data_IF_744778555917
#
_entry.id   IF_744778555917
#
_cell.length_a   1.000
_cell.length_b   1.000
_cell.length_c   1.000
_cell.angle_alpha   90.00
_cell.angle_beta   90.00
_cell.angle_gamma   90.00
#
_symmetry.space_group_name_H-M   'P 1'
#
loop_
_entity.id
_entity.type
_entity.pdbx_description
1 polymer ?
#
# COMPACT_ATOMS: atom_id res chain seq x y z
N UNK A 1 -28.31 12.01 5.27
CA UNK A 1 -29.33 11.98 7.00
C UNK A 1 -28.95 10.84 6.96
N UNK A 2 -28.26 9.82 6.50
CA UNK A 2 -28.45 8.22 6.98
C UNK A 2 -26.65 7.95 7.31
N UNK A 3 -25.54 9.14 6.71
CA UNK A 3 -24.09 9.09 7.16
C UNK A 3 -24.33 9.52 8.61
N UNK A 4 -24.80 11.05 8.68
CA UNK A 4 -24.76 11.73 10.04
C UNK A 4 -25.75 10.57 10.95
N UNK A 5 -26.58 9.87 10.77
CA UNK A 5 -27.10 9.09 11.82
C UNK A 5 -26.15 8.20 12.08
N UNK A 6 -25.47 7.48 10.99
CA UNK A 6 -24.52 6.41 11.75
C UNK A 6 -22.83 7.29 11.96
N UNK A 7 -22.92 8.11 11.71
CA UNK A 7 -21.42 8.62 12.86
C UNK A 7 -22.43 9.05 14.16
N UNK A 8 -23.83 9.51 14.44
CA UNK A 8 -23.90 9.56 15.55
C UNK A 8 -24.14 8.64 16.58
N UNK A 9 -24.53 7.10 16.18
CA UNK A 9 -24.96 6.04 16.69
C UNK A 9 -23.35 5.12 16.41
N UNK A 10 -22.01 5.17 15.81
CA UNK A 10 -20.94 5.32 16.08
C UNK A 10 -20.40 6.20 17.54
N UNK A 11 -20.51 6.89 17.53
CA UNK A 11 -20.26 8.13 18.52
C UNK A 11 -20.78 7.76 19.75
N UNK A 12 -21.85 7.57 19.88
CA UNK A 12 -23.24 7.08 21.22
C UNK A 12 -22.25 5.69 21.43
N UNK A 13 -21.88 4.72 20.67
CA UNK A 13 -21.68 3.22 20.97
C UNK A 13 -20.20 3.46 21.55
N UNK A 14 -19.26 4.36 21.14
CA UNK A 14 -17.92 4.26 21.26
C UNK A 14 -18.00 4.97 22.95
N UNK A 15 -18.26 6.02 23.35
CA UNK A 15 -19.04 6.32 24.62
C UNK A 15 -19.37 5.53 25.66
N UNK A 16 -20.41 4.75 25.07
CA UNK A 16 -21.17 3.42 26.41
C UNK A 16 -19.79 2.83 26.31
N UNK A 17 -18.83 2.30 25.15
CA UNK A 17 -18.23 1.20 25.59
C UNK A 17 -16.68 1.97 26.36
N UNK A 18 -16.42 3.01 26.22
CA UNK A 18 -15.51 4.43 27.35
C UNK A 18 -14.31 4.30 26.44
N UNK A 19 -14.31 3.81 25.19
CA UNK A 19 -12.93 3.91 24.43
C UNK A 19 -12.66 5.48 23.93
N UNK A 20 -11.56 5.62 23.33
CA UNK A 20 -11.02 7.01 23.51
C UNK A 20 -11.57 7.76 22.01
N UNK A 21 -12.12 8.93 21.86
CA UNK A 21 -12.61 9.89 21.13
C UNK A 21 -12.16 9.57 19.95
N UNK A 22 -13.14 9.43 18.49
CA UNK A 22 -12.15 9.39 16.84
C UNK A 22 -11.35 10.63 16.85
N UNK A 23 -10.14 10.42 16.13
CA UNK A 23 -8.91 11.17 16.29
C UNK A 23 -9.72 11.74 14.89
N UNK A 24 -9.26 12.86 14.51
CA UNK A 24 -9.02 14.43 13.56
C UNK A 24 -10.87 14.28 13.14
N UNK A 25 -11.57 14.90 14.40
CA UNK A 25 -12.83 14.91 14.16
C UNK A 25 -13.85 14.11 13.27
N UNK A 26 -13.72 12.79 13.67
CA UNK A 26 -14.38 11.61 13.00
C UNK A 26 -14.06 11.78 11.28
N UNK A 27 -13.22 12.41 10.64
CA UNK A 27 -13.04 12.52 9.30
C UNK A 27 -12.34 11.14 8.49
N UNK A 28 -12.33 9.85 9.02
CA UNK A 28 -12.36 8.51 8.94
C UNK A 28 -13.57 8.59 8.74
N UNK A 29 -14.83 8.65 8.89
CA UNK A 29 -16.09 8.29 9.06
C UNK A 29 -16.85 8.57 7.85
N UNK A 30 -16.25 9.04 6.72
CA UNK A 30 -16.63 9.22 5.20
C UNK A 30 -16.90 8.11 4.76
N UNK A 31 -18.38 8.49 4.43
CA UNK A 31 -18.58 6.60 3.87
C UNK A 31 -18.37 6.81 2.35
N UNK A 32 -18.07 6.07 1.63
CA UNK A 32 -17.45 5.67 -0.18
C UNK A 32 -18.71 5.10 -0.68
N UNK A 33 -18.74 5.08 -1.56
CA UNK A 33 -20.08 4.63 -2.60
C UNK A 33 -19.43 3.61 -3.79
N UNK A 34 -19.47 2.54 -3.62
CA UNK A 34 -18.73 1.51 -4.64
C UNK A 34 -19.20 2.00 -5.95
N UNK A 35 -20.72 2.57 -6.74
CA UNK A 35 -21.53 3.16 -7.35
C UNK A 35 -20.44 4.37 -8.21
N UNK A 36 -19.94 5.07 -7.09
CA UNK A 36 -19.04 6.05 -7.49
C UNK A 36 -17.57 5.73 -7.98
N UNK A 37 -16.86 5.39 -6.85
CA UNK A 37 -15.73 4.78 -7.12
C UNK A 37 -15.78 4.29 -8.74
N UNK A 38 -16.18 3.74 -9.07
CA UNK A 38 -16.42 2.68 -10.48
C UNK A 38 -17.14 3.80 -11.40
N UNK A 39 -17.63 4.24 -11.37
CA UNK A 39 -18.17 5.62 -12.39
C UNK A 39 -17.24 6.85 -12.79
N UNK A 40 -16.11 6.90 -11.36
CA UNK A 40 -15.53 8.47 -11.65
C UNK A 40 -14.21 7.75 -12.05
N UNK A 41 -13.51 6.07 -12.38
CA UNK A 41 -12.47 5.89 -12.41
C UNK A 41 -11.85 6.51 -12.89
N UNK A 42 -10.60 7.18 -12.89
CA UNK A 42 -9.74 7.89 -13.43
C UNK A 42 -10.22 9.15 -14.20
N UNK A 43 -11.04 9.66 -13.44
CA UNK A 43 -12.09 11.10 -13.99
C UNK A 43 -10.98 12.24 -12.49
N UNK A 44 -11.02 13.64 -13.36
CA UNK A 44 -10.42 14.03 -12.53
C UNK A 44 -11.57 14.39 -11.02
N UNK A 45 -12.44 13.98 -10.92
CA UNK A 45 -13.39 13.64 -9.89
C UNK A 45 -12.86 12.79 -8.51
N UNK A 46 -12.23 11.73 -9.63
CA UNK A 46 -11.57 10.56 -8.61
C UNK A 46 -10.83 10.96 -7.29
N UNK A 47 -9.97 11.99 -7.71
CA UNK A 47 -9.08 12.64 -6.80
C UNK A 47 -9.72 13.50 -5.93
N UNK A 48 -10.50 14.37 -6.40
CA UNK A 48 -10.99 15.28 -5.69
C UNK A 48 -12.08 14.51 -4.38
N UNK A 49 -12.82 13.76 -4.96
CA UNK A 49 -13.67 13.06 -4.02
C UNK A 49 -12.63 12.06 -3.42
N UNK A 50 -11.59 11.60 -2.70
CA UNK A 50 -10.29 10.60 -2.94
C UNK A 50 -11.23 9.41 -2.47
N UNK A 51 -11.83 9.14 -3.80
CA UNK A 51 -11.98 8.09 -4.67
C UNK A 51 -10.80 7.39 -4.53
N UNK A 52 -10.14 7.70 -5.65
CA UNK A 52 -8.56 6.78 -5.76
C UNK A 52 -8.01 6.43 -4.70
N UNK A 53 -7.80 7.13 -3.63
CA UNK A 53 -6.51 6.47 -2.23
C UNK A 53 -7.50 5.83 -1.97
N UNK A 54 -8.90 5.77 -1.66
CA UNK A 54 -9.85 4.93 -1.01
C UNK A 54 -9.28 3.69 -1.68
N UNK A 55 -9.89 3.38 -2.98
CA UNK A 55 -9.72 2.28 -4.30
C UNK A 55 -8.20 1.55 -3.54
N UNK A 56 -7.12 2.61 -3.68
CA UNK A 56 -5.92 2.08 -3.67
C UNK A 56 -5.35 1.06 -2.01
N UNK A 57 -6.06 1.86 -1.33
CA UNK A 57 -6.15 1.43 0.38
C UNK A 57 -7.19 -0.05 0.35
N UNK A 58 -8.12 -0.04 -0.55
CA UNK A 58 -9.13 -0.82 -0.27
C UNK A 58 -8.60 -2.35 -1.18
N UNK A 59 -7.41 -2.16 -2.15
CA UNK A 59 -7.09 -3.46 -2.60
C UNK A 59 -5.50 -3.53 -1.84
N UNK A 60 -5.07 -2.52 -0.95
CA UNK A 60 -3.50 -3.02 -0.75
C UNK A 60 -3.87 -3.13 0.99
N UNK A 61 -4.14 -2.78 1.70
CA UNK A 61 -4.41 -2.90 3.02
C UNK A 61 -5.95 -3.26 3.06
N UNK A 62 -6.71 -3.19 2.64
CA UNK A 62 -7.82 -3.28 3.39
C UNK A 62 -8.29 -4.67 4.23
N UNK A 63 -9.05 -4.88 5.33
CA UNK A 63 -9.74 -6.27 5.35
C UNK A 63 -11.05 -5.97 6.18
N UNK A 64 -11.99 -6.84 6.06
CA UNK A 64 -13.52 -6.76 6.15
C UNK A 64 -13.49 -6.74 7.74
N UNK A 65 -14.60 -5.61 8.64
CA UNK A 65 -15.04 -6.10 9.85
C UNK A 65 -16.02 -6.82 9.58
N UNK A 66 -17.08 -6.82 8.76
CA UNK A 66 -18.16 -7.20 8.90
C UNK A 66 -18.43 -7.89 7.35
N UNK A 67 -19.46 -8.74 6.94
CA UNK A 67 -20.15 -8.90 5.46
C UNK A 67 -18.81 -9.29 4.29
N UNK A 68 -17.86 -9.90 4.78
CA UNK A 68 -16.73 -10.79 3.84
C UNK A 68 -17.46 -10.93 2.28
N UNK A 69 -18.36 -12.12 2.78
CA UNK A 69 -19.16 -12.09 1.05
C UNK A 69 -19.15 -10.66 0.73
N UNK A 70 -19.66 -9.60 1.01
CA UNK A 70 -20.24 -8.56 0.21
C UNK A 70 -18.75 -7.78 -0.03
N UNK A 71 -17.70 -8.29 0.56
CA UNK A 71 -16.09 -7.22 0.61
C UNK A 71 -15.65 -7.72 -0.35
N UNK A 72 -15.45 -9.14 -0.48
CA UNK A 72 -14.92 -10.40 -1.76
C UNK A 72 -15.63 -9.91 -2.71
N UNK A 73 -17.35 -9.68 -3.01
CA UNK A 73 -17.93 -9.19 -4.47
C UNK A 73 -17.55 -7.93 -4.55
N UNK A 74 -17.31 -7.22 -4.21
CA UNK A 74 -16.97 -5.76 -4.71
C UNK A 74 -15.96 -5.39 -5.10
N UNK A 75 -14.60 -5.91 -4.63
CA UNK A 75 -13.51 -6.23 -4.95
C UNK A 75 -13.39 -7.21 -6.03
N UNK A 76 -13.64 -7.97 -6.67
CA UNK A 76 -14.07 -8.49 -7.49
C UNK A 76 -14.39 -7.61 -8.75
N UNK A 77 -15.43 -6.91 -8.13
CA UNK A 77 -16.06 -5.81 -9.49
C UNK A 77 -14.70 -4.63 -9.58
N UNK A 78 -14.48 -4.17 -8.53
CA UNK A 78 -13.14 -3.78 -8.95
C UNK A 78 -11.96 -4.00 -9.68
N UNK A 79 -11.70 -5.41 -9.14
CA UNK A 79 -10.76 -5.83 -10.35
C UNK A 79 -10.67 -5.96 -11.77
N UNK A 80 -12.34 -6.44 -12.09
CA UNK A 80 -12.96 -6.19 -13.43
C UNK A 80 -12.80 -5.05 -14.21
N UNK A 81 -12.63 -3.55 -13.29
CA UNK A 81 -13.00 -2.28 -14.21
C UNK A 81 -10.93 -2.46 -14.77
N UNK A 82 -9.85 -3.02 -13.71
CA UNK A 82 -8.97 -3.41 -14.08
C UNK A 82 -8.46 -4.28 -15.09
N UNK A 83 -9.25 -5.60 -15.11
CA UNK A 83 -8.83 -6.46 -16.22
C UNK A 83 -9.87 -6.55 -17.50
N UNK A 84 -10.89 -5.50 -17.67
CA UNK A 84 -11.67 -4.89 -18.93
C UNK A 84 -10.93 -5.73 -19.91
N UNK A 85 -10.01 -5.52 -20.11
CA UNK A 85 -9.11 -5.71 -21.49
C UNK A 85 -8.49 -7.50 -21.68
N UNK A 86 -8.68 -8.21 -20.74
CA UNK A 86 -7.76 -9.43 -20.80
C UNK A 86 -8.84 -10.03 -21.10
N UNK A 87 -10.32 -10.46 -21.61
CA UNK A 87 -10.65 -11.50 -22.52
C UNK A 87 -9.51 -11.89 -23.57
N UNK A 88 -9.41 -13.13 -23.76
CA UNK A 88 -9.15 -13.80 -24.65
C UNK A 88 -7.65 -13.60 -25.40
N UNK A 89 -6.82 -13.09 -24.23
CA UNK A 89 -5.06 -12.29 -24.57
C UNK A 89 -4.50 -12.84 -23.20
N UNK A 90 -3.79 -13.91 -23.75
CA UNK A 90 -2.82 -14.35 -23.12
C UNK A 90 -1.77 -13.26 -23.00
N UNK A 91 -1.12 -12.22 -23.08
CA UNK A 91 -0.45 -11.63 -23.25
C UNK A 91 -0.50 -10.22 -22.48
N UNK A 92 -2.37 -10.18 -22.02
CA UNK A 92 -2.98 -9.12 -21.19
C UNK A 92 -1.78 -9.03 -19.56
N UNK A 93 -1.48 -7.64 -19.74
CA UNK A 93 -0.93 -6.98 -18.47
C UNK A 93 -1.96 -6.30 -18.23
N UNK A 94 -2.12 -6.10 -16.32
CA UNK A 94 -2.91 -4.62 -15.72
C UNK A 94 -1.85 -3.99 -15.56
N UNK A 95 -1.51 -3.18 -16.79
CA UNK A 95 -0.75 -2.01 -16.40
C UNK A 95 -1.30 -0.75 -15.92
N UNK A 96 -2.73 -0.45 -16.21
CA UNK A 96 -3.46 0.35 -15.45
C UNK A 96 -3.53 0.00 -14.16
N UNK A 97 -3.62 -1.03 -13.40
CA UNK A 97 -3.37 -1.08 -12.14
C UNK A 97 -2.18 -0.75 -11.33
N UNK A 98 -0.67 -0.93 -12.14
CA UNK A 98 0.13 -1.16 -11.93
C UNK A 98 0.64 0.64 -11.66
N UNK A 99 -0.14 1.09 -12.86
CA UNK A 99 -0.16 2.61 -13.02
C UNK A 99 -0.82 3.48 -11.99
N UNK A 100 -1.88 2.73 -11.28
CA UNK A 100 -2.42 3.11 -10.30
C UNK A 100 -1.63 3.06 -9.15
N UNK A 101 -1.03 1.63 -8.84
CA UNK A 101 -0.48 1.66 -7.69
C UNK A 101 0.93 2.47 -7.47
N UNK A 102 1.59 2.82 -8.69
CA UNK A 102 2.99 3.80 -8.56
C UNK A 102 2.27 5.18 -8.49
N UNK A 103 1.12 5.54 -8.83
CA UNK A 103 0.74 6.99 -8.61
C UNK A 103 0.27 7.31 -7.37
N UNK A 104 -0.10 6.19 -6.92
CA UNK A 104 -0.72 6.07 -5.25
C UNK A 104 1.27 6.18 -4.28
N UNK A 105 1.92 5.37 -4.95
CA UNK A 105 3.18 5.77 -3.97
C UNK A 105 3.58 7.65 -4.63
N UNK A 106 3.12 7.39 -5.52
CA UNK A 106 3.34 9.37 -5.37
C UNK A 106 2.83 10.06 -4.48
N UNK A 107 1.79 9.78 -4.40
CA UNK A 107 0.72 10.28 -3.36
C UNK A 107 0.77 10.48 -2.39
N UNK A 108 1.19 9.23 -1.69
CA UNK A 108 1.86 9.31 -0.17
C UNK A 108 3.28 9.98 -0.26
N UNK A 109 4.08 9.73 -1.01
CA UNK A 109 5.67 10.58 -0.72
C UNK A 109 5.15 12.16 -0.66
N UNK A 110 4.40 12.80 -1.34
CA UNK A 110 3.17 14.41 -1.59
C UNK A 110 2.95 14.39 -0.40
N UNK A 111 1.99 13.53 -0.12
CA UNK A 111 0.95 13.59 1.60
C UNK A 111 2.28 13.34 2.80
N UNK A 112 3.75 13.41 2.47
CA UNK A 112 4.49 13.16 3.68
C UNK A 112 4.87 14.68 3.62
N UNK A 113 4.95 15.18 2.50
CA UNK A 113 6.05 16.49 2.27
C UNK A 113 5.15 18.04 2.64
N UNK A 114 3.36 17.61 2.56
CA UNK A 114 2.90 18.49 3.19
C UNK A 114 2.74 18.45 4.32
N UNK A 115 3.49 17.90 5.48
CA UNK A 115 3.29 17.45 6.60
C UNK A 115 4.70 17.61 7.56
N UNK A 116 5.58 17.70 6.76
CA UNK A 116 6.95 17.46 6.86
C UNK A 116 7.29 19.00 7.84
N UNK A 117 6.90 20.35 7.45
CA UNK A 117 7.30 21.40 7.78
C UNK A 117 6.37 21.70 9.49
N UNK A 118 5.59 20.73 9.54
CA UNK A 118 4.31 20.70 10.60
C UNK A 118 5.04 20.39 12.03
N UNK A 119 5.81 21.50 13.09
CA UNK A 119 6.32 20.93 14.13
C UNK A 119 5.25 20.25 15.29
N UNK A 120 3.89 20.43 14.76
CA UNK A 120 2.63 19.76 15.69
C UNK A 120 2.20 18.29 15.39
N UNK A 121 2.82 17.75 14.16
CA UNK A 121 2.68 16.17 13.32
C UNK A 121 3.57 15.75 13.58
N UNK A 122 3.48 14.12 13.75
CA UNK A 122 4.34 13.20 13.89
C UNK A 122 5.35 13.01 12.21
N UNK A 123 5.84 13.76 12.13
CA UNK A 123 6.46 13.76 10.76
C UNK A 123 7.33 13.13 10.22
N UNK A 124 8.04 12.62 11.76
CA UNK A 124 9.71 11.45 11.21
C UNK A 124 9.11 10.60 11.71
N UNK A 125 7.63 10.19 12.10
CA UNK A 125 7.29 8.60 12.00
C UNK A 125 6.85 8.50 10.91
N UNK A 126 6.33 9.59 10.33
CA UNK A 126 5.45 9.37 8.92
C UNK A 126 6.75 8.91 7.70
N UNK A 127 7.54 9.81 7.66
CA UNK A 127 9.11 9.67 6.97
C UNK A 127 9.53 7.90 7.12
N UNK A 128 9.52 7.90 8.08
CA UNK A 128 10.44 6.46 8.91
C UNK A 128 9.37 5.15 7.97
N UNK A 129 7.94 5.53 8.61
CA UNK A 129 7.26 3.93 7.66
C UNK A 129 7.02 4.79 5.94
N UNK A 130 7.48 5.72 5.60
CA UNK A 130 7.26 6.18 3.98
C UNK A 130 8.65 5.06 3.76
N UNK A 131 9.92 5.17 4.27
CA UNK A 131 10.98 4.77 3.91
C UNK A 131 11.01 3.29 3.98
N UNK A 132 9.69 2.42 4.84
CA UNK A 132 9.90 1.40 4.81
C UNK A 132 8.32 0.38 4.55
N UNK A 133 7.37 0.42 5.55
CA UNK A 133 6.33 -0.08 5.27
C UNK A 133 5.27 0.08 4.13
N UNK A 134 5.73 1.18 3.66
CA UNK A 134 4.71 1.76 3.15
C UNK A 134 5.62 1.42 1.42
N UNK A 135 6.62 1.89 1.48
CA UNK A 135 7.37 0.88 0.03
C UNK A 135 7.16 -0.10 0.07
N UNK A 136 7.39 -1.16 0.87
CA UNK A 136 7.10 -2.52 0.88
C UNK A 136 5.82 -2.98 0.54
N UNK A 137 4.62 -2.33 0.71
CA UNK A 137 3.24 -2.07 0.53
C UNK A 137 2.82 -2.12 -0.66
N UNK A 138 4.04 -0.82 -1.12
CA UNK A 138 3.59 -1.09 -2.92
C UNK A 138 4.59 -1.91 -3.62
N UNK A 139 5.84 -1.69 -3.29
CA UNK A 139 6.88 -2.54 -4.24
C UNK A 139 6.58 -3.95 -4.20
N UNK A 140 6.15 -4.46 -3.14
CA UNK A 140 6.00 -5.74 -2.50
C UNK A 140 4.91 -6.43 -3.14
N UNK A 141 3.67 -5.67 -3.76
CA UNK A 141 2.72 -5.43 -4.45
C UNK A 141 3.19 -5.41 -5.85
N UNK A 142 3.91 -4.64 -6.35
CA UNK A 142 4.49 -4.62 -7.59
C UNK A 142 4.93 -6.10 -7.99
N UNK A 143 6.22 -6.43 -7.45
CA UNK A 143 7.47 -7.54 -7.86
C UNK A 143 6.24 -8.49 -8.47
N UNK A 144 5.20 -9.12 -7.37
CA UNK A 144 4.70 -10.13 -8.31
C UNK A 144 4.30 -10.09 -9.64
N UNK A 145 3.49 -9.33 -9.82
CA UNK A 145 2.99 -8.32 -10.79
C UNK A 145 3.57 -8.76 -12.13
N UNK A 146 4.83 -8.17 -12.07
CA UNK A 146 5.56 -7.80 -13.23
C UNK A 146 6.60 -8.57 -13.19
N UNK A 147 6.82 -10.00 -12.34
CA UNK A 147 7.51 -11.00 -12.39
C UNK A 147 7.26 -12.18 -12.69
N UNK A 148 5.64 -12.11 -12.80
CA UNK A 148 4.46 -13.57 -12.83
C UNK A 148 4.39 -13.51 -14.27
N UNK A 149 4.34 -15.21 -15.20
CA UNK A 149 4.12 -15.13 -16.53
C UNK A 149 3.13 -14.64 -16.57
N UNK A 150 2.20 -14.58 -15.74
CA UNK A 150 0.66 -14.51 -16.63
C UNK A 150 0.22 -13.81 -15.28
N UNK A 151 -0.51 -12.61 -15.57
CA UNK A 151 -0.92 -11.75 -14.14
C UNK A 151 -2.56 -12.12 -14.39
N UNK A 152 -3.41 -12.71 -13.89
CA UNK A 152 -4.73 -12.92 -14.02
C UNK A 152 -5.49 -11.83 -12.54
N UNK A 153 -6.74 -12.04 -12.74
CA UNK A 153 -7.53 -11.27 -11.31
C UNK A 153 -7.38 -12.28 -9.98
N UNK A 154 -7.51 -13.54 -10.56
CA UNK A 154 -6.90 -14.03 -9.16
C UNK A 154 -6.16 -14.13 -8.61
N UNK A 155 -4.71 -13.69 -9.32
CA UNK A 155 -3.35 -13.37 -8.88
C UNK A 155 -3.36 -12.82 -7.80
N UNK A 156 -4.50 -11.13 -8.41
CA UNK A 156 -4.61 -9.90 -7.16
C UNK A 156 -5.46 -10.75 -6.27
N UNK A 157 -6.49 -11.29 -6.17
CA UNK A 157 -7.09 -11.87 -5.22
C UNK A 157 -6.01 -13.06 -4.34
N UNK A 158 -5.38 -13.40 -4.99
CA UNK A 158 -4.68 -14.18 -3.94
C UNK A 158 -3.45 -13.55 -3.31
N UNK A 159 -2.72 -12.51 -3.79
CA UNK A 159 -1.63 -11.79 -3.01
C UNK A 159 -2.21 -10.59 -2.34
N UNK A 160 -3.35 -10.53 -2.45
CA UNK A 160 -4.56 -9.22 -1.19
C UNK A 160 -4.32 -10.33 0.35
N UNK A 161 -4.56 -11.41 -0.08
CA UNK A 161 -4.59 -11.87 0.97
C UNK A 161 -3.30 -12.22 2.01
N UNK A 162 -2.29 -11.62 1.13
CA UNK A 162 -0.63 -11.96 1.46
C UNK A 162 -0.68 -10.36 2.25
N UNK A 163 0.28 -10.03 3.51
CA UNK A 163 1.23 -9.33 4.16
C UNK A 163 1.72 -8.89 2.84
N UNK A 164 2.43 -7.91 2.85
CA UNK A 164 3.42 -6.94 2.05
C UNK A 164 5.17 -7.82 1.88
N UNK A 165 5.37 -8.74 2.72
CA UNK A 165 6.45 -9.33 3.08
C UNK A 165 5.94 -10.82 2.43
N UNK A 166 5.37 -11.12 2.44
CA UNK A 166 4.65 -12.65 1.70
C UNK A 166 4.43 -12.02 0.14
N UNK A 167 4.06 -11.19 -0.48
CA UNK A 167 4.04 -10.24 -1.77
C UNK A 167 5.19 -10.46 -2.43
N UNK A 168 6.11 -9.58 -1.40
CA UNK A 168 7.86 -9.59 -1.69
C UNK A 168 8.38 -10.69 -1.77
N UNK A 169 8.19 -11.89 -0.97
CA UNK A 169 8.43 -13.23 -1.16
C UNK A 169 8.26 -14.24 -2.31
N UNK A 170 6.57 -13.87 -2.88
CA UNK A 170 5.95 -14.44 -3.83
C UNK A 170 6.76 -13.98 -4.91
N UNK A 171 6.86 -12.75 -5.46
CA UNK A 171 7.58 -12.24 -6.39
C UNK A 171 9.06 -12.67 -6.61
N UNK A 172 9.97 -12.78 -5.59
CA UNK A 172 11.12 -13.40 -5.08
C UNK A 172 10.87 -15.20 -5.91
N UNK A 173 10.23 -15.33 -5.53
CA UNK A 173 9.88 -16.90 -5.71
C UNK A 173 9.59 -16.90 -7.58
N UNK A 174 9.06 -16.08 -8.20
CA UNK A 174 8.98 -16.18 -9.63
C UNK A 174 10.07 -15.51 -10.29
N UNK A 175 11.07 -14.72 -9.63
CA UNK A 175 12.71 -14.59 -10.04
C UNK A 175 13.21 -16.04 -10.35
N UNK A 176 12.56 -16.83 -9.45
CA UNK A 176 13.38 -18.03 -8.90
C UNK A 176 15.45 -18.12 -9.17
N UNK A 177 15.60 -17.36 -8.55
CA UNK A 177 17.19 -16.53 -8.46
C UNK A 177 17.48 -16.59 -7.08
N UNK A 178 18.26 -17.95 -6.85
CA UNK A 178 18.77 -18.24 -5.47
C UNK A 178 19.94 -17.51 -5.02
N UNK A 179 20.57 -16.48 -6.32
CA UNK A 179 21.67 -15.72 -5.99
C UNK A 179 21.75 -14.39 -5.06
N UNK A 180 20.03 -14.25 -4.73
CA UNK A 180 19.56 -12.90 -3.90
C UNK A 180 18.98 -13.30 -2.44
N UNK A 181 19.42 -14.49 -1.95
CA UNK A 181 18.97 -14.95 -0.68
C UNK A 181 19.46 -14.31 0.19
N UNK A 182 20.70 -14.08 -0.17
CA UNK A 182 21.69 -13.32 1.11
C UNK A 182 21.47 -11.95 1.33
N UNK A 183 21.17 -11.28 0.52
CA UNK A 183 20.63 -9.74 0.23
C UNK A 183 18.96 -9.76 0.80
N UNK A 184 18.39 -10.82 0.72
CA UNK A 184 17.46 -10.83 1.09
C UNK A 184 16.80 -11.37 2.62
N UNK A 185 18.16 -12.04 2.89
CA UNK A 185 18.19 -12.13 4.74
C UNK A 185 18.51 -10.83 5.33
N UNK A 186 19.13 -9.99 4.78
CA UNK A 186 19.58 -8.85 5.20
C UNK A 186 18.50 -8.12 5.09
N UNK A 187 17.64 -7.56 4.32
CA UNK A 187 16.78 -7.23 4.17
C UNK A 187 15.36 -7.44 5.03
N UNK A 188 15.38 -8.70 5.30
CA UNK A 188 14.58 -9.17 6.40
C UNK A 188 15.26 -8.55 7.79
N UNK A 189 16.52 -9.10 8.12
CA UNK A 189 16.87 -7.83 9.35
C UNK A 189 16.54 -6.68 9.86
N UNK A 190 16.95 -5.75 8.60
CA UNK A 190 16.42 -4.94 8.59
C UNK A 190 15.13 -4.04 8.63
N UNK A 191 14.24 -4.81 7.90
CA UNK A 191 12.92 -4.85 8.11
C UNK A 191 12.57 -4.77 9.79
N UNK A 192 12.87 -5.89 10.32
CA UNK A 192 12.48 -6.80 11.80
C UNK A 192 13.03 -5.62 12.63
N UNK A 193 14.24 -4.52 12.59
CA UNK A 193 14.79 -3.86 13.23
C UNK A 193 13.67 -2.38 12.88
N UNK A 194 13.10 -2.08 12.19
CA UNK A 194 12.20 -1.03 11.87
C UNK A 194 11.20 -1.46 12.52
N UNK A 195 10.13 -2.72 12.80
CA UNK A 195 9.37 -3.35 13.36
C UNK A 195 9.91 -2.88 14.95
N UNK A 196 10.78 -3.24 15.29
CA UNK A 196 11.10 -3.08 17.24
C UNK A 196 11.40 -1.36 17.15
N UNK A 197 11.80 -0.79 15.84
CA UNK A 197 12.18 0.58 16.41
C UNK A 197 10.49 1.59 16.40
N UNK A 198 10.07 0.74 15.70
CA UNK A 198 8.59 1.39 15.43
C UNK A 198 7.61 1.10 17.00
N UNK A 199 7.73 -0.03 17.30
CA UNK A 199 7.23 -0.26 18.57
C UNK A 199 7.44 0.29 19.51
N UNK A 200 9.18 0.53 19.87
CA UNK A 200 9.71 1.48 20.49
C UNK A 200 9.30 2.87 20.55
N UNK A 201 9.20 3.55 19.63
CA UNK A 201 8.74 5.21 19.16
C UNK A 201 7.33 5.12 19.19
N UNK A 202 6.20 4.03 19.82
CA UNK A 202 4.90 4.10 20.58
C UNK A 202 4.16 5.43 20.07
N UNK A 203 3.82 6.24 21.05
CA UNK A 203 3.41 7.33 20.47
C UNK A 203 3.78 8.62 20.33
N UNK A 204 5.60 8.40 20.42
CA UNK A 204 6.14 9.56 20.70
C UNK A 204 6.35 10.40 18.89
N UNK A 205 6.52 11.54 18.96
CA UNK A 205 6.55 12.34 18.14
C UNK A 205 7.75 12.46 17.27
N UNK A 206 8.89 12.29 18.29
CA UNK A 206 10.77 12.18 17.91
C UNK A 206 11.28 11.33 18.14
N UNK A 207 12.51 11.09 17.28
CA UNK A 207 13.53 10.01 17.74
C UNK A 207 14.32 10.95 18.50
N UNK A 208 14.60 10.09 19.78
CA UNK A 208 14.89 10.24 21.00
C UNK A 208 16.87 10.82 20.43
N UNK A 209 17.73 10.59 19.36
CA UNK A 209 18.93 11.24 19.15
C UNK A 209 18.86 11.27 17.66
N UNK A 210 20.23 12.46 17.23
CA UNK A 210 20.80 12.42 15.61
C UNK A 210 21.16 11.10 15.08
N UNK A 211 22.00 10.66 15.95
CA UNK A 211 22.91 8.96 15.62
C UNK A 211 21.90 8.09 15.05
N UNK A 212 20.68 7.82 16.09
CA UNK A 212 19.78 7.32 15.76
C UNK A 212 18.84 7.45 13.92
N UNK A 213 18.97 8.53 13.81
CA UNK A 213 18.07 8.86 12.44
C UNK A 213 19.07 8.84 11.35
N UNK A 214 20.54 8.79 11.77
CA UNK A 214 21.73 8.58 10.51
C UNK A 214 21.34 7.32 10.10
N UNK A 215 21.14 6.57 11.40
CA UNK A 215 21.84 4.78 11.31
C UNK A 215 20.29 4.43 10.63
N UNK A 216 18.86 5.01 10.86
CA UNK A 216 17.75 4.98 10.06
C UNK A 216 17.87 5.38 8.73
N UNK A 217 18.28 6.55 8.12
CA UNK A 217 18.49 6.38 7.33
C UNK A 217 19.26 5.64 6.05
N UNK A 218 20.51 5.14 6.76
CA UNK A 218 21.22 4.36 5.91
C UNK A 218 20.74 2.91 5.68
N UNK A 219 20.02 2.29 6.59
CA UNK A 219 19.20 1.10 6.43
C UNK A 219 18.05 1.15 5.86
N UNK A 220 17.20 2.13 5.79
CA UNK A 220 16.39 2.60 4.48
C UNK A 220 17.13 3.05 3.06
N UNK A 221 18.03 3.10 2.78
CA UNK A 221 18.91 2.94 2.05
C UNK A 221 19.22 1.59 1.06
N UNK A 222 19.75 1.21 2.16
CA UNK A 222 20.36 -0.79 2.06
C UNK A 222 18.99 -1.49 1.57
N UNK A 223 17.76 -1.00 2.15
CA UNK A 223 16.33 -1.70 2.11
C UNK A 223 15.51 -0.91 0.61
N UNK A 224 15.88 0.37 0.69
CA UNK A 224 15.44 0.55 -0.71
C UNK A 224 16.27 0.11 -2.35
N UNK A 225 17.63 -0.19 -1.91
CA UNK A 225 18.60 -0.92 -2.44
C UNK A 225 18.02 -2.07 -3.26
N UNK A 226 17.89 -3.08 -1.98
CA UNK A 226 17.77 -4.50 -2.02
C UNK A 226 16.05 -4.44 -3.28
N UNK A 227 15.16 -3.57 -2.97
CA UNK A 227 13.15 -3.63 -4.05
C UNK A 227 13.99 -3.13 -5.01
N UNK A 228 14.48 -2.37 -5.51
CA UNK A 228 15.13 -1.68 -6.45
C UNK A 228 15.88 -2.79 -7.44
N UNK A 229 16.92 -3.65 -7.10
CA UNK A 229 17.70 -4.68 -7.52
C UNK A 229 16.64 -5.49 -7.90
N UNK A 230 15.61 -6.05 -7.26
CA UNK A 230 14.53 -7.26 -7.32
C UNK A 230 13.33 -6.93 -8.68
N UNK A 231 13.24 -5.48 -8.65
CA UNK A 231 12.21 -4.77 -9.24
C UNK A 231 12.66 -4.67 -10.76
N UNK A 232 14.12 -4.48 -10.83
CA UNK A 232 15.44 -4.57 -12.51
C UNK A 232 16.13 -5.75 -12.48
N UNK A 233 15.27 -6.54 -11.85
CA UNK A 233 15.99 -8.30 -12.12
C UNK A 233 15.66 -8.35 -13.79
N UNK A 234 16.89 -8.74 -14.86
CA UNK A 234 17.31 -9.31 -15.37
C UNK A 234 16.14 -10.50 -16.11
N UNK A 235 15.47 -11.13 -15.36
CA UNK A 235 14.71 -12.53 -15.24
C UNK A 235 13.46 -11.76 -15.69
N UNK A 236 12.67 -10.33 -15.21
CA UNK A 236 11.57 -9.95 -15.46
C UNK A 236 11.93 -9.23 -17.02
N UNK A 237 10.58 -9.12 -17.62
CA UNK A 237 10.70 -8.54 -19.28
C UNK A 237 11.37 -6.99 -19.26
N UNK A 238 12.10 -6.85 -20.08
CA UNK A 238 12.00 -5.71 -19.99
C UNK A 238 11.32 -3.76 -20.14
N UNK A 239 10.26 -4.73 -20.83
CA UNK A 239 9.18 -3.61 -21.26
C UNK A 239 8.85 -3.18 -19.66
N UNK A 240 8.43 -4.30 -19.07
CA UNK A 240 7.61 -4.14 -17.66
C UNK A 240 8.53 -3.45 -16.63
N UNK A 241 10.26 -3.32 -17.04
CA UNK A 241 10.87 -2.95 -16.02
C UNK A 241 11.06 -1.38 -15.84
N UNK A 242 11.01 -1.12 -17.52
CA UNK A 242 10.34 0.39 -18.17
C UNK A 242 9.30 0.88 -17.91
N UNK A 243 8.25 -0.19 -17.68
CA UNK A 243 6.77 1.33 -17.15
C UNK A 243 7.07 1.27 -15.77
N UNK A 244 8.12 0.87 -14.72
CA UNK A 244 8.57 1.19 -13.43
C UNK A 244 9.03 2.82 -13.43
N UNK A 245 9.42 3.23 -14.46
CA UNK A 245 10.40 4.38 -14.73
C UNK A 245 9.54 5.18 -15.73
N UNK A 246 8.99 5.50 -16.68
CA UNK A 246 8.53 5.82 -18.43
C UNK A 246 6.99 5.71 -17.56
#
# INVERSE_FOLDING_TARGET
MDTLKFLADAININEKLKYPEFSNDGRYFKVYSFPDMFNRLGAPDDDVENLFTVRMLLLLESRPIFNEKLYEKQIDKVLEHYFRDSSGKDSFRPLFLVNDILRYWRTVCLNYELVRNDPRRPWRKKNINLKFSRMLTIFGTILPLISSKTTTQRTIEEIKKLTPMERLAQGLDYLNDDSIINEFEEFLKIYEEFIELKEKMGSKIKVDDEATGQKVDDKARVFSKFLYTCLMHDRINEEYRRYLVL
#
